data_IF_728399113972
#
_entry.id   IF_728399113972
#
_cell.length_a   1.000
_cell.length_b   1.000
_cell.length_c   1.000
_cell.angle_alpha   90.00
_cell.angle_beta   90.00
_cell.angle_gamma   90.00
#
_symmetry.space_group_name_H-M   'P 1'
#
loop_
_entity.id
_entity.type
_entity.pdbx_description
1 polymer ?
#
# COMPACT_ATOMS: atom_id res chain seq x y z
N UNK A 1 0.91 -72.07 17.86
CA UNK A 1 1.56 -70.49 18.13
C UNK A 1 2.49 -69.54 16.54
N UNK A 2 1.70 -68.37 16.58
CA UNK A 2 1.56 -67.37 15.17
C UNK A 2 0.73 -67.48 13.96
N UNK A 3 0.39 -66.42 14.27
CA UNK A 3 -0.63 -65.83 13.40
C UNK A 3 -0.14 -64.91 12.50
N UNK A 4 -0.64 -64.84 10.85
CA UNK A 4 -0.43 -63.80 10.19
C UNK A 4 -1.32 -63.26 9.15
N UNK A 5 -2.22 -62.89 9.21
CA UNK A 5 -2.82 -61.26 8.82
C UNK A 5 -3.15 -61.61 7.59
N UNK A 6 -4.40 -61.12 7.46
CA UNK A 6 -5.36 -60.83 6.29
C UNK A 6 -4.95 -59.49 5.79
N UNK A 7 -4.58 -59.51 4.29
CA UNK A 7 -4.11 -57.97 3.63
C UNK A 7 -5.65 -57.12 3.32
N UNK A 8 -6.46 -56.38 4.20
CA UNK A 8 -7.65 -55.66 3.91
C UNK A 8 -6.92 -54.81 2.96
N UNK A 9 -7.49 -54.44 1.32
CA UNK A 9 -6.95 -53.17 0.58
C UNK A 9 -8.36 -52.65 0.51
N UNK A 10 -7.84 -51.51 1.34
CA UNK A 10 -8.64 -49.83 1.38
C UNK A 10 -8.56 -49.43 0.10
N UNK A 11 -9.78 -48.72 -0.36
CA UNK A 11 -9.91 -48.12 -1.49
C UNK A 11 -9.84 -46.73 -1.25
N UNK A 12 -9.77 -45.61 -2.04
CA UNK A 12 -10.28 -44.48 -2.39
C UNK A 12 -10.71 -44.20 -3.90
N UNK A 13 -11.54 -43.47 -3.79
CA UNK A 13 -12.16 -42.52 -4.59
C UNK A 13 -12.70 -41.25 -4.21
N UNK A 14 -11.69 -40.30 -4.93
CA UNK A 14 -12.34 -38.64 -4.78
C UNK A 14 -10.78 -37.94 -5.17
N UNK A 15 -11.48 -37.76 -6.73
CA UNK A 15 -9.91 -36.09 -7.14
C UNK A 15 -10.97 -35.24 -7.61
N UNK A 16 -12.30 -35.46 -7.56
CA UNK A 16 -12.99 -34.13 -8.70
C UNK A 16 -13.15 -32.94 -8.09
N UNK A 17 -13.39 -32.75 -6.64
CA UNK A 17 -13.37 -31.88 -5.40
C UNK A 17 -11.96 -30.76 -5.63
N UNK A 18 -10.77 -31.05 -5.78
CA UNK A 18 -9.21 -30.37 -5.82
C UNK A 18 -9.23 -29.90 -7.28
N UNK A 19 -9.78 -30.32 -8.24
CA UNK A 19 -9.87 -29.40 -9.83
C UNK A 19 -10.46 -28.20 -9.48
N UNK A 20 -11.85 -28.31 -8.74
CA UNK A 20 -13.00 -27.27 -8.96
C UNK A 20 -12.02 -25.84 -7.97
N UNK A 21 -11.06 -26.43 -6.75
CA UNK A 21 -10.79 -25.41 -5.69
C UNK A 21 -9.84 -24.79 -6.79
N UNK A 22 -8.97 -25.73 -7.37
CA UNK A 22 -7.51 -24.98 -8.63
C UNK A 22 -8.38 -24.47 -9.29
N UNK A 23 -9.51 -24.65 -9.92
CA UNK A 23 -10.29 -23.51 -10.87
C UNK A 23 -10.77 -21.88 -10.63
N UNK A 24 -11.37 -22.49 -8.85
CA UNK A 24 -11.64 -21.12 -8.94
C UNK A 24 -10.65 -19.85 -8.03
N UNK A 25 -9.69 -20.63 -7.34
CA UNK A 25 -8.17 -19.53 -7.20
C UNK A 25 -7.85 -19.11 -8.56
N UNK A 26 -7.74 -19.81 -9.54
CA UNK A 26 -7.12 -19.09 -10.66
C UNK A 26 -8.15 -17.37 -11.38
N UNK A 27 -9.67 -17.58 -10.93
CA UNK A 27 -10.43 -16.48 -11.07
C UNK A 27 -10.03 -15.82 -10.45
N UNK A 28 -9.73 -15.88 -8.90
CA UNK A 28 -9.54 -14.79 -8.05
C UNK A 28 -8.43 -13.94 -8.35
N UNK A 29 -7.37 -14.55 -8.98
CA UNK A 29 -5.94 -13.82 -9.04
C UNK A 29 -5.74 -12.76 -10.38
N UNK A 30 -6.93 -13.27 -11.00
CA UNK A 30 -7.08 -11.83 -12.64
C UNK A 30 -7.78 -10.19 -11.55
N UNK A 31 -8.54 -10.52 -10.38
CA UNK A 31 -8.90 -9.56 -9.77
C UNK A 31 -8.04 -8.30 -9.25
N UNK A 32 -6.70 -8.89 -8.89
CA UNK A 32 -5.53 -8.07 -8.27
C UNK A 32 -5.22 -7.01 -8.89
N UNK A 33 -4.74 -7.12 -10.53
CA UNK A 33 -3.87 -5.81 -11.58
C UNK A 33 -5.11 -5.02 -11.90
N UNK A 34 -5.20 -4.26 -10.91
CA UNK A 34 -6.06 -2.65 -11.53
C UNK A 34 -6.56 -2.19 -10.73
N UNK A 35 -6.27 -1.72 -9.42
CA UNK A 35 -6.90 -0.37 -8.81
C UNK A 35 -5.98 0.64 -9.04
N UNK A 36 -6.69 1.32 -10.58
CA UNK A 36 -6.14 2.85 -10.33
C UNK A 36 -6.70 3.77 -8.93
N UNK A 37 -5.23 4.14 -8.41
CA UNK A 37 -5.46 4.81 -7.40
C UNK A 37 -5.64 6.40 -8.11
N UNK A 38 -7.17 6.94 -7.95
CA UNK A 38 -7.46 8.19 -8.23
C UNK A 38 -6.66 8.54 -7.45
N UNK A 39 -5.40 9.40 -7.51
CA UNK A 39 -5.17 10.27 -7.46
C UNK A 39 -6.00 11.52 -7.37
N UNK A 40 -6.29 13.11 -6.51
CA UNK A 40 -6.55 14.12 -6.49
C UNK A 40 -6.27 14.81 -7.67
N UNK A 41 -6.94 15.70 -8.62
CA UNK A 41 -6.68 16.14 -9.63
C UNK A 41 -5.55 16.62 -9.08
N UNK A 42 -4.61 17.10 -10.33
CA UNK A 42 -2.89 17.43 -10.03
C UNK A 42 -3.51 19.19 -9.89
N UNK A 43 -3.31 20.05 -9.13
CA UNK A 43 -3.94 21.18 -8.71
C UNK A 43 -3.00 22.51 -9.51
N UNK A 44 -3.51 22.56 -10.59
CA UNK A 44 -2.73 23.47 -11.26
C UNK A 44 -2.44 24.59 -10.91
N UNK A 45 -1.94 25.62 -10.85
CA UNK A 45 -1.75 27.14 -10.20
C UNK A 45 -2.22 27.79 -11.22
N UNK A 46 -3.03 28.74 -11.04
CA UNK A 46 -3.50 29.73 -12.37
C UNK A 46 -3.57 31.00 -11.90
N UNK A 47 -3.75 32.03 -13.40
CA UNK A 47 -3.27 33.73 -13.09
C UNK A 47 -1.82 33.66 -12.80
N UNK A 48 -1.47 34.88 -12.05
CA UNK A 48 -0.10 35.13 -12.03
C UNK A 48 0.80 34.62 -11.45
N UNK A 49 0.30 33.50 -10.82
CA UNK A 49 1.01 32.59 -9.87
C UNK A 49 1.22 31.06 -10.67
N UNK A 50 0.81 31.14 -12.16
CA UNK A 50 0.90 29.70 -12.74
C UNK A 50 2.31 28.74 -12.94
N UNK A 51 3.05 29.64 -12.70
CA UNK A 51 4.40 28.96 -12.97
C UNK A 51 5.19 28.56 -11.71
N UNK A 52 4.48 28.83 -10.72
CA UNK A 52 5.41 28.58 -9.22
C UNK A 52 5.24 27.02 -9.07
N UNK A 53 6.30 26.65 -8.53
CA UNK A 53 6.44 24.95 -8.83
C UNK A 53 6.23 24.94 -6.93
N UNK A 54 6.15 25.72 -6.22
CA UNK A 54 6.66 25.07 -4.82
C UNK A 54 7.74 24.25 -4.27
N UNK A 55 7.13 22.92 -3.61
CA UNK A 55 8.10 22.19 -3.32
C UNK A 55 7.73 21.08 -4.15
N UNK A 56 6.88 20.77 -5.55
CA UNK A 56 6.56 19.74 -6.11
C UNK A 56 8.05 19.49 -6.70
N UNK A 57 7.88 18.04 -6.72
CA UNK A 57 9.04 17.03 -6.83
C UNK A 57 9.97 16.84 -5.85
N UNK A 58 10.07 18.03 -5.10
CA UNK A 58 11.11 17.12 -3.52
C UNK A 58 10.34 16.43 -2.42
N UNK A 59 11.11 16.92 -1.28
CA UNK A 59 11.02 15.84 -0.33
C UNK A 59 9.87 16.31 0.42
N UNK A 60 9.50 14.90 1.19
CA UNK A 60 7.84 15.22 2.16
C UNK A 60 8.14 15.27 3.11
N UNK A 61 8.25 16.25 4.21
CA UNK A 61 8.97 16.36 5.27
C UNK A 61 7.57 16.40 6.60
N UNK A 62 7.89 15.65 7.80
CA UNK A 62 6.25 15.66 8.29
C UNK A 62 7.02 16.44 9.92
N UNK A 63 6.29 17.49 9.95
CA UNK A 63 6.25 17.93 11.36
C UNK A 63 5.47 16.77 12.75
N UNK A 64 6.32 16.65 13.48
CA UNK A 64 6.03 15.53 14.70
C UNK A 64 6.21 16.30 15.99
N UNK A 65 6.19 17.42 16.10
CA UNK A 65 6.42 18.52 17.36
C UNK A 65 5.94 19.59 17.35
N UNK A 66 5.47 20.32 17.95
CA UNK A 66 5.33 21.87 18.35
C UNK A 66 6.69 22.36 19.04
N UNK A 67 8.03 22.02 18.98
CA UNK A 67 8.76 22.53 19.68
C UNK A 67 9.32 23.73 18.26
N UNK A 68 9.64 25.01 18.61
CA UNK A 68 10.11 25.88 18.20
C UNK A 68 11.34 25.20 17.07
N UNK A 69 12.41 24.91 17.71
CA UNK A 69 13.46 23.97 16.95
C UNK A 69 13.75 22.98 17.18
N UNK A 70 14.82 22.16 16.67
CA UNK A 70 15.22 20.46 16.78
C UNK A 70 14.14 19.65 15.90
N UNK A 71 14.59 18.44 16.39
CA UNK A 71 14.14 16.92 14.99
C UNK A 71 12.68 16.93 14.97
N UNK A 72 12.57 16.92 14.03
CA UNK A 72 10.60 17.16 14.30
C UNK A 72 9.87 18.36 13.93
N UNK A 73 10.32 19.43 14.19
CA UNK A 73 9.83 20.85 14.66
C UNK A 73 10.01 21.41 13.35
N UNK A 74 8.77 22.15 12.89
CA UNK A 74 7.98 23.08 11.54
C UNK A 74 9.46 23.87 11.17
N UNK A 75 10.13 24.46 11.82
CA UNK A 75 11.38 24.96 11.64
C UNK A 75 12.60 24.49 11.20
N UNK A 76 12.96 23.42 11.42
CA UNK A 76 13.64 22.52 10.77
C UNK A 76 13.36 21.65 9.21
N UNK A 77 11.65 21.41 9.26
CA UNK A 77 11.29 21.15 7.63
C UNK A 77 11.76 22.35 6.68
N UNK A 78 11.11 23.57 7.54
CA UNK A 78 11.50 25.01 6.51
C UNK A 78 12.50 25.07 6.18
N UNK A 79 14.07 25.22 7.55
CA UNK A 79 15.43 25.45 7.14
C UNK A 79 15.90 24.58 6.29
N UNK A 80 15.47 22.91 5.87
CA UNK A 80 15.71 21.85 4.84
C UNK A 80 16.31 22.50 3.50
N UNK A 81 17.49 22.13 3.06
CA UNK A 81 17.38 22.39 1.19
C UNK A 81 16.75 21.79 0.78
N UNK A 82 17.28 22.63 -0.79
CA UNK A 82 15.97 22.14 -1.87
C UNK A 82 14.50 21.92 -1.73
N UNK A 83 13.78 21.63 -2.91
CA UNK A 83 11.97 21.80 -2.81
C UNK A 83 11.39 20.65 -1.61
N UNK A 84 10.35 20.94 -1.46
CA UNK A 84 9.80 20.12 -0.23
C UNK A 84 8.42 21.15 0.17
N UNK A 85 7.92 19.74 0.89
CA UNK A 85 6.32 19.34 0.78
C UNK A 85 6.24 19.67 2.23
N UNK A 86 5.98 20.37 3.52
CA UNK A 86 5.66 20.45 4.78
C UNK A 86 4.81 19.85 5.21
N UNK A 87 4.34 18.96 5.90
CA UNK A 87 3.22 17.88 6.38
C UNK A 87 2.79 18.78 7.63
N UNK A 88 1.72 19.07 8.22
CA UNK A 88 1.45 18.87 9.76
C UNK A 88 0.88 17.44 9.93
N UNK A 89 1.66 16.04 10.98
CA UNK A 89 1.74 15.39 11.57
C UNK A 89 1.36 14.16 10.65
N UNK A 90 2.07 13.24 11.28
CA UNK A 90 2.25 12.05 10.91
C UNK A 90 1.70 11.20 10.04
N UNK A 91 0.58 11.51 9.99
CA UNK A 91 -0.58 10.11 9.39
C UNK A 91 -1.93 11.15 9.22
N UNK A 92 -2.26 11.97 8.29
CA UNK A 92 -3.55 11.78 7.84
C UNK A 92 -4.24 10.87 6.92
N UNK A 93 -4.86 9.98 7.75
CA UNK A 93 -5.52 8.37 6.92
C UNK A 93 -6.41 9.51 5.46
N UNK A 94 -6.04 8.37 4.58
CA UNK A 94 -7.22 8.86 3.49
C UNK A 94 -8.66 8.57 3.41
N UNK A 95 -9.24 9.54 4.21
CA UNK A 95 -10.48 9.19 4.21
C UNK A 95 -11.06 9.93 2.79
N UNK A 96 -11.34 8.46 1.90
CA UNK A 96 -11.93 8.20 0.78
C UNK A 96 -13.47 8.47 0.96
#
# INVERSE_FOLDING_TARGET
MKPHLAKRRFGTKSTSALAWLLAALGLFGAWACGQDSGGPPELVAEGFGAESVGGAGGEVLWVTNLNDTGPGSFREAVMAEGPRIVKDGAEWPAHD
#
